data_IF_090972508952
#
_entry.id   IF_090972508952
#
_cell.length_a   1.000
_cell.length_b   1.000
_cell.length_c   1.000
_cell.angle_alpha   90.00
_cell.angle_beta   90.00
_cell.angle_gamma   90.00
#
_symmetry.space_group_name_H-M   'P 1'
#
loop_
_entity.id
_entity.type
_entity.pdbx_description
1 polymer ?
#
# COMPACT_ATOMS: atom_id res chain seq x y z
N UNK A 1 -73.51 0.08 -21.67
CA UNK A 1 -72.34 -1.17 -21.61
C UNK A 1 -70.84 -0.55 -21.29
N UNK A 2 -71.10 -0.22 -19.90
CA UNK A 2 -69.82 -0.55 -18.74
C UNK A 2 -68.48 -0.07 -18.96
N UNK A 3 -68.29 1.16 -18.66
CA UNK A 3 -67.14 0.59 -16.82
C UNK A 3 -65.74 0.69 -17.29
N UNK A 4 -65.16 1.94 -16.84
CA UNK A 4 -63.64 1.67 -16.12
C UNK A 4 -62.38 1.35 -17.10
N UNK A 5 -61.13 1.78 -16.55
CA UNK A 5 -59.97 1.18 -16.09
C UNK A 5 -58.84 1.97 -16.96
N UNK A 6 -57.68 2.34 -16.53
CA UNK A 6 -56.77 2.34 -15.47
C UNK A 6 -55.77 3.31 -15.62
N UNK A 7 -55.97 4.03 -14.46
CA UNK A 7 -54.29 4.97 -13.97
C UNK A 7 -53.39 3.36 -13.95
N UNK A 8 -52.61 3.77 -14.88
CA UNK A 8 -51.37 2.58 -14.38
C UNK A 8 -49.58 3.63 -14.94
N UNK A 9 -49.07 3.58 -13.26
CA UNK A 9 -47.96 3.80 -13.19
C UNK A 9 -46.65 4.81 -13.55
N UNK A 10 -46.28 5.78 -12.86
CA UNK A 10 -45.32 6.39 -12.87
C UNK A 10 -44.19 5.01 -12.66
N UNK A 11 -43.60 5.40 -13.63
CA UNK A 11 -42.06 4.75 -13.92
C UNK A 11 -40.77 5.74 -14.20
N UNK A 12 -40.61 5.76 -13.07
CA UNK A 12 -39.49 7.48 -12.92
C UNK A 12 -38.38 6.33 -13.05
N UNK A 13 -37.17 6.08 -14.34
CA UNK A 13 -36.32 5.28 -14.16
C UNK A 13 -35.23 6.27 -13.87
N UNK A 14 -34.80 5.94 -12.34
CA UNK A 14 -33.55 6.46 -12.20
C UNK A 14 -32.30 5.52 -12.17
N UNK A 15 -31.73 6.22 -13.11
CA UNK A 15 -30.30 5.40 -14.00
C UNK A 15 -29.22 5.61 -12.47
N UNK A 16 -28.98 5.03 -11.92
CA UNK A 16 -27.70 5.04 -11.08
C UNK A 16 -26.89 4.76 -12.17
N UNK A 17 -26.24 5.55 -12.51
CA UNK A 17 -24.85 5.05 -13.23
C UNK A 17 -24.17 5.79 -12.03
N UNK A 18 -23.94 4.29 -11.58
CA UNK A 18 -22.41 4.02 -10.63
C UNK A 18 -21.23 4.54 -11.79
N UNK A 19 -20.36 5.69 -11.77
CA UNK A 19 -18.98 5.39 -12.43
C UNK A 19 -18.35 4.52 -11.45
N UNK A 20 -17.54 3.76 -12.66
CA UNK A 20 -16.39 3.09 -11.73
C UNK A 20 -15.13 3.99 -13.01
N UNK A 21 -14.89 4.39 -11.83
CA UNK A 21 -13.65 5.42 -12.47
C UNK A 21 -12.26 4.49 -11.07
N UNK A 22 -12.12 3.65 -11.84
CA UNK A 22 -11.08 2.57 -10.81
C UNK A 22 -9.94 2.55 -11.05
N UNK A 23 -9.25 2.99 -12.22
CA UNK A 23 -8.33 2.93 -12.91
C UNK A 23 -6.93 3.76 -13.12
N UNK A 24 -7.72 5.35 -13.17
CA UNK A 24 -7.23 6.50 -14.14
C UNK A 24 -6.82 7.53 -12.40
N UNK A 25 -7.43 7.25 -11.54
CA UNK A 25 -7.57 8.20 -10.32
C UNK A 25 -6.36 8.23 -9.81
N UNK A 26 -5.57 6.93 -9.69
CA UNK A 26 -4.79 6.68 -8.35
C UNK A 26 -3.48 6.82 -9.07
N UNK A 27 -2.92 7.10 -10.66
CA UNK A 27 -2.05 7.27 -10.96
C UNK A 27 -1.91 8.94 -10.95
N UNK A 28 -2.43 9.87 -10.91
CA UNK A 28 -2.89 11.16 -10.54
C UNK A 28 -1.88 11.51 -9.02
N UNK A 29 -3.19 11.09 -8.37
CA UNK A 29 -2.81 10.73 -6.61
C UNK A 29 -1.68 10.31 -6.26
N UNK A 30 -0.64 9.54 -6.79
CA UNK A 30 0.53 8.48 -6.69
C UNK A 30 1.26 9.23 -7.40
N UNK A 31 1.27 10.59 -8.40
CA UNK A 31 2.11 11.76 -8.72
C UNK A 31 1.87 12.63 -7.54
N UNK A 32 1.11 13.13 -7.42
CA UNK A 32 0.74 13.96 -6.19
C UNK A 32 1.71 13.59 -5.08
N UNK A 33 1.35 12.63 -4.28
CA UNK A 33 2.28 11.89 -3.21
C UNK A 33 3.70 11.98 -3.61
N UNK A 34 3.49 11.72 -4.84
CA UNK A 34 5.63 11.50 -5.15
C UNK A 34 6.25 13.21 -4.58
N UNK A 35 5.30 14.41 -5.13
CA UNK A 35 6.16 15.71 -5.05
C UNK A 35 5.34 16.09 -3.77
N UNK A 36 6.95 16.18 -2.92
CA UNK A 36 7.05 17.20 -1.53
C UNK A 36 6.43 18.76 -2.17
N UNK A 37 5.55 18.68 -0.83
CA UNK A 37 4.92 20.24 -0.91
C UNK A 37 5.56 20.79 0.22
N UNK A 38 6.47 19.89 1.32
CA UNK A 38 7.33 20.64 2.35
C UNK A 38 8.20 19.69 2.64
N UNK A 39 9.28 20.15 3.31
CA UNK A 39 10.87 19.64 3.81
C UNK A 39 10.84 19.55 4.95
N UNK A 40 10.41 19.97 6.14
CA UNK A 40 10.72 20.76 7.26
C UNK A 40 9.61 19.62 8.50
N UNK A 41 9.01 18.43 7.84
CA UNK A 41 8.14 17.84 8.53
C UNK A 41 9.46 16.93 9.61
N UNK A 42 9.79 16.50 8.50
CA UNK A 42 10.50 14.97 9.23
C UNK A 42 12.09 14.76 8.82
N UNK A 43 13.31 14.59 9.56
CA UNK A 43 14.57 14.64 9.09
C UNK A 43 14.84 12.63 9.15
N UNK A 44 15.21 12.10 8.05
CA UNK A 44 15.77 10.45 8.59
C UNK A 44 16.92 10.59 9.50
N UNK A 45 16.69 9.39 10.29
CA UNK A 45 18.36 9.42 11.44
C UNK A 45 18.01 7.94 11.53
N UNK A 46 19.27 7.81 12.00
CA UNK A 46 19.94 6.26 11.62
C UNK A 46 19.69 5.22 12.78
N UNK A 47 20.25 6.72 14.07
CA UNK A 47 19.78 5.99 15.52
C UNK A 47 18.53 5.99 16.15
N UNK A 48 17.93 5.24 17.34
CA UNK A 48 16.75 5.69 18.09
C UNK A 48 17.34 6.60 18.73
N UNK A 49 18.26 7.21 18.78
CA UNK A 49 18.45 8.21 19.69
C UNK A 49 17.68 9.04 20.07
N UNK A 50 16.36 9.03 21.09
CA UNK A 50 15.32 10.24 20.95
C UNK A 50 15.83 11.26 21.20
N UNK A 51 15.90 12.49 20.41
CA UNK A 51 16.24 14.23 20.99
C UNK A 51 14.87 14.38 22.18
N UNK A 52 15.35 15.53 22.94
CA UNK A 52 14.18 15.36 23.69
C UNK A 52 12.90 16.28 23.06
N UNK A 53 11.95 15.87 23.32
CA UNK A 53 10.68 16.52 22.63
C UNK A 53 10.60 16.18 21.23
N UNK A 54 11.07 14.99 20.64
CA UNK A 54 11.20 14.96 19.48
C UNK A 54 10.57 13.16 19.58
N UNK A 55 9.47 12.36 18.39
CA UNK A 55 9.68 11.51 18.38
C UNK A 55 10.19 10.70 17.15
N UNK A 56 10.80 9.60 17.15
CA UNK A 56 11.08 8.81 16.74
C UNK A 56 9.74 7.76 15.43
N UNK A 57 9.72 7.81 14.64
CA UNK A 57 8.62 6.73 13.55
C UNK A 57 10.05 5.26 13.27
N UNK A 58 9.79 4.31 13.98
CA UNK A 58 10.70 3.51 13.28
C UNK A 58 9.66 2.80 12.28
N UNK A 59 9.75 2.95 10.78
CA UNK A 59 9.05 2.28 10.19
C UNK A 59 9.20 1.02 9.90
N UNK A 60 8.80 -0.24 9.40
CA UNK A 60 8.59 -1.10 8.71
C UNK A 60 7.55 -1.64 8.22
N UNK A 61 7.94 -1.96 6.60
CA UNK A 61 6.99 -2.87 5.75
C UNK A 61 7.86 -3.45 5.25
N UNK A 62 7.29 -4.70 4.82
CA UNK A 62 7.70 -6.14 4.09
C UNK A 62 6.65 -6.84 3.53
N UNK A 63 7.06 -6.47 1.83
CA UNK A 63 5.98 -7.38 0.99
C UNK A 63 6.84 -8.06 -0.43
N UNK A 64 6.02 -9.12 -0.57
CA UNK A 64 7.05 -9.78 -1.60
C UNK A 64 5.82 -9.92 -3.14
N UNK A 65 6.92 -9.57 -3.83
CA UNK A 65 6.17 -9.43 -5.54
C UNK A 65 6.98 -11.23 -6.43
N UNK A 66 6.20 -10.71 -7.45
CA UNK A 66 5.72 -11.99 -8.12
C UNK A 66 7.50 -12.21 -8.80
N UNK A 67 8.43 -13.56 -9.09
CA UNK A 67 8.92 -13.27 -9.87
C UNK A 67 9.03 -13.78 -11.23
N UNK A 68 9.30 -13.75 -12.51
CA UNK A 68 9.87 -13.82 -13.79
C UNK A 68 10.56 -15.34 -13.41
N UNK A 69 10.49 -16.65 -14.24
CA UNK A 69 11.99 -17.35 -14.30
C UNK A 69 11.92 -17.50 -16.14
N UNK A 70 12.82 -16.84 -16.47
CA UNK A 70 13.56 -17.14 -17.83
C UNK A 70 14.90 -17.82 -17.98
N UNK A 71 15.47 -18.82 -18.58
CA UNK A 71 16.09 -19.64 -18.82
C UNK A 71 16.68 -19.93 -17.37
N UNK A 72 16.12 -20.87 -16.85
CA UNK A 72 16.68 -20.82 -15.49
C UNK A 72 16.81 -20.03 -13.89
N UNK A 73 16.73 -18.53 -14.86
CA UNK A 73 17.22 -17.29 -14.17
C UNK A 73 15.55 -16.59 -13.59
N UNK A 74 15.86 -16.26 -12.16
CA UNK A 74 14.86 -15.65 -11.84
C UNK A 74 14.88 -14.07 -12.17
N UNK A 75 13.99 -13.21 -12.57
CA UNK A 75 14.06 -11.96 -12.72
C UNK A 75 13.59 -10.90 -11.85
N UNK A 76 13.96 -9.99 -11.44
CA UNK A 76 13.38 -8.80 -10.16
C UNK A 76 12.69 -7.81 -11.24
N UNK A 77 11.67 -7.18 -10.89
CA UNK A 77 11.04 -6.02 -11.11
C UNK A 77 12.58 -4.81 -11.04
N UNK A 78 13.11 -4.45 -12.09
CA UNK A 78 14.56 -3.67 -11.87
C UNK A 78 13.86 -2.05 -12.98
N UNK A 79 12.95 -2.27 -13.60
CA UNK A 79 12.32 -1.72 -14.31
C UNK A 79 10.69 -1.24 -14.52
N UNK A 80 9.94 -0.88 -13.98
CA UNK A 80 10.09 0.41 -12.35
C UNK A 80 10.77 -0.49 -11.29
N UNK A 81 12.06 -0.33 -10.35
CA UNK A 81 12.23 -0.18 -9.31
C UNK A 81 10.64 -0.27 -8.65
N UNK A 82 10.86 -1.32 -7.05
CA UNK A 82 10.05 -1.69 -6.06
C UNK A 82 10.11 -0.62 -5.38
N UNK A 83 9.23 0.54 -5.32
CA UNK A 83 9.56 1.64 -4.23
C UNK A 83 8.49 1.86 -3.47
N UNK A 84 8.95 2.44 -2.17
CA UNK A 84 7.42 2.69 -1.56
C UNK A 84 7.93 4.41 -1.20
N UNK A 85 6.56 4.70 -1.49
CA UNK A 85 6.65 6.45 -1.63
C UNK A 85 5.95 6.69 -0.27
N UNK A 86 6.44 7.23 1.14
CA UNK A 86 6.26 7.95 2.26
C UNK A 86 5.99 9.12 2.11
N UNK A 87 4.82 9.71 2.31
CA UNK A 87 4.47 10.82 2.78
C UNK A 87 3.92 11.25 4.31
N UNK A 88 4.50 12.33 4.81
CA UNK A 88 3.78 12.32 5.86
C UNK A 88 3.98 13.96 6.40
N UNK A 89 2.82 14.52 6.16
CA UNK A 89 2.14 16.20 6.39
C UNK A 89 2.23 16.93 5.10
N UNK A 90 2.13 15.80 4.35
CA UNK A 90 2.96 16.90 2.64
C UNK A 90 4.87 16.41 2.54
N UNK A 91 5.34 16.49 2.95
CA UNK A 91 7.42 15.73 2.91
C UNK A 91 6.92 14.16 2.31
N UNK A 92 8.09 14.41 1.44
CA UNK A 92 7.57 13.06 0.53
C UNK A 92 9.51 12.71 1.35
N UNK A 93 9.26 10.88 1.80
CA UNK A 93 10.42 9.47 1.62
C UNK A 93 10.27 8.79 0.82
N UNK A 94 11.15 8.53 -0.88
CA UNK A 94 10.88 7.05 -1.18
C UNK A 94 11.99 6.06 -0.51
N UNK A 95 11.50 5.39 -0.48
CA UNK A 95 12.05 3.87 -0.08
C UNK A 95 12.38 3.15 -0.86
N UNK A 96 13.94 2.66 -1.06
CA UNK A 96 14.30 1.99 -1.77
C UNK A 96 14.58 0.26 -0.57
N UNK A 97 15.02 -1.00 -1.23
CA UNK A 97 15.09 -1.83 -0.55
C UNK A 97 15.75 -2.97 -1.94
N UNK A 98 16.86 -3.75 -1.33
CA UNK A 98 17.39 -4.84 -2.40
C UNK A 98 16.54 -5.86 -2.02
N UNK A 99 16.11 -6.78 -3.07
CA UNK A 99 15.48 -7.43 -2.76
C UNK A 99 15.60 -9.17 -2.77
N UNK A 100 16.08 -9.87 -1.93
CA UNK A 100 15.91 -11.30 -1.11
C UNK A 100 14.64 -12.19 -2.31
N UNK A 101 15.39 -13.29 -2.86
CA UNK A 101 14.51 -14.26 -3.85
C UNK A 101 14.53 -15.33 -2.60
N UNK A 102 12.90 -15.75 -2.35
CA UNK A 102 12.66 -16.34 -1.36
C UNK A 102 11.94 -17.46 -1.83
N UNK A 103 12.04 -18.50 -1.90
CA UNK A 103 10.98 -20.31 -2.22
C UNK A 103 10.51 -20.29 -0.66
N UNK A 104 9.21 -20.01 -0.35
CA UNK A 104 8.60 -20.93 0.43
C UNK A 104 7.56 -21.95 0.05
N UNK A 105 8.00 -22.82 -0.56
CA UNK A 105 7.22 -24.10 -0.84
C UNK A 105 6.61 -25.16 -0.19
N UNK A 106 5.79 -25.94 -0.70
CA UNK A 106 4.54 -25.94 -1.33
C UNK A 106 4.04 -24.42 -1.20
N UNK A 107 3.38 -24.04 -2.00
CA UNK A 107 1.71 -22.83 -1.80
C UNK A 107 1.01 -23.18 -0.77
N UNK A 108 0.74 -22.46 0.08
CA UNK A 108 -0.14 -22.66 0.82
C UNK A 108 -1.17 -21.20 0.97
N UNK A 109 -2.59 -21.60 0.90
CA UNK A 109 -3.38 -20.48 0.83
C UNK A 109 -3.78 -19.64 1.75
N UNK A 110 -3.24 -19.62 2.92
CA UNK A 110 -2.97 -19.52 4.91
C UNK A 110 -1.90 -18.47 4.53
N UNK A 111 -0.97 -18.76 3.78
CA UNK A 111 0.17 -18.22 3.73
C UNK A 111 0.16 -17.22 2.58
N UNK A 112 0.17 -15.85 2.53
CA UNK A 112 -0.03 -15.54 1.34
C UNK A 112 1.22 -14.90 0.55
N UNK A 113 2.31 -14.78 1.45
CA UNK A 113 3.61 -14.86 1.01
C UNK A 113 4.28 -16.15 0.45
N UNK A 114 3.58 -17.60 0.88
CA UNK A 114 4.47 -18.77 -0.03
C UNK A 114 4.32 -18.81 -1.40
N UNK A 115 5.41 -19.81 -1.66
CA UNK A 115 6.09 -19.97 -3.03
C UNK A 115 6.98 -18.56 -3.57
N UNK A 116 7.37 -18.94 -4.73
CA UNK A 116 8.78 -18.29 -5.25
C UNK A 116 8.74 -17.01 -5.50
N UNK A 117 8.98 -15.67 -4.95
CA UNK A 117 8.95 -14.35 -5.16
C UNK A 117 10.35 -13.78 -4.61
N UNK A 118 10.03 -12.06 -4.64
CA UNK A 118 11.06 -11.02 -4.47
C UNK A 118 10.67 -11.13 -2.99
N UNK A 119 11.41 -10.61 -2.03
CA UNK A 119 10.84 -9.90 -0.84
C UNK A 119 11.82 -8.88 -0.57
N UNK A 120 10.91 -7.54 -0.29
CA UNK A 120 11.44 -6.52 -0.10
C UNK A 120 11.16 -5.92 1.13
N UNK A 121 12.10 -6.03 2.25
CA UNK A 121 11.80 -5.32 3.35
C UNK A 121 12.62 -3.77 3.44
N UNK A 122 11.34 -2.72 3.74
CA UNK A 122 11.83 -1.30 4.23
C UNK A 122 12.13 -1.68 5.59
N UNK A 123 13.01 -0.41 6.17
CA UNK A 123 13.18 -0.02 7.14
C UNK A 123 13.74 1.16 7.22
N UNK A 124 13.17 2.00 7.64
CA UNK A 124 13.86 3.55 7.98
C UNK A 124 12.96 3.87 9.35
N UNK A 125 13.86 5.06 9.58
CA UNK A 125 13.73 5.77 10.87
C UNK A 125 13.46 7.04 10.42
N UNK A 126 12.21 8.55 11.03
CA UNK A 126 12.34 9.46 10.83
C UNK A 126 11.88 10.31 12.25
N UNK A 127 12.50 11.04 12.44
CA UNK A 127 12.23 12.28 13.06
C UNK A 127 11.55 13.16 13.29
N UNK A 128 10.44 13.52 13.67
CA UNK A 128 9.49 14.57 13.70
C UNK A 128 8.95 15.14 15.16
N UNK A 129 8.14 15.95 15.03
CA UNK A 129 7.19 16.36 16.44
C UNK A 129 6.30 15.96 17.00
N UNK A 130 6.11 15.02 18.07
CA UNK A 130 5.29 14.47 18.77
C UNK A 130 3.59 15.00 18.12
N UNK A 131 2.58 13.79 17.85
CA UNK A 131 1.32 14.56 17.81
C UNK A 131 0.91 13.87 16.54
N UNK A 132 -0.59 14.52 16.12
CA UNK A 132 -1.42 13.90 15.14
C UNK A 132 -0.54 14.26 13.51
N UNK A 133 -0.82 13.09 12.73
CA UNK A 133 0.35 13.63 11.22
C UNK A 133 -0.77 12.37 10.43
N UNK A 134 -0.42 13.37 9.20
CA UNK A 134 -1.24 12.69 8.19
C UNK A 134 -0.19 11.56 7.47
N UNK A 135 -0.11 10.61 7.47
CA UNK A 135 0.25 9.36 6.99
C UNK A 135 -0.02 8.71 5.14
N UNK A 136 0.60 9.09 3.90
CA UNK A 136 0.24 8.54 2.80
C UNK A 136 1.60 7.88 2.76
N UNK A 137 0.62 5.93 2.26
CA UNK A 137 1.63 5.39 1.96
C UNK A 137 1.05 4.98 0.47
N UNK A 138 2.00 5.08 -0.95
CA UNK A 138 1.88 4.68 -2.17
C UNK A 138 2.65 3.78 -2.67
N UNK A 139 2.32 2.69 -3.35
CA UNK A 139 3.12 1.82 -4.14
C UNK A 139 2.85 1.95 -5.53
N UNK A 140 3.91 2.51 -6.02
CA UNK A 140 3.36 2.51 -7.49
C UNK A 140 3.22 1.39 -8.34
N UNK A 141 4.07 0.64 -8.53
CA UNK A 141 4.25 -0.56 -9.14
C UNK A 141 2.64 -1.62 -9.15
N UNK A 142 1.70 -1.58 -8.20
CA UNK A 142 0.46 -2.12 -7.18
C UNK A 142 -0.22 -1.03 -7.32
N UNK A 143 -0.31 0.26 -8.06
CA UNK A 143 -1.59 0.96 -8.02
C UNK A 143 -1.60 1.56 -6.68
N UNK A 144 -1.21 1.40 -5.89
CA UNK A 144 -1.88 1.40 -3.86
C UNK A 144 -1.73 2.57 -3.41
N UNK A 145 -2.48 3.58 -2.87
CA UNK A 145 -2.44 4.45 -2.30
C UNK A 145 -3.33 4.23 -0.90
N UNK A 146 -2.96 4.08 0.17
CA UNK A 146 -3.44 4.48 1.33
C UNK A 146 -2.77 5.59 2.30
N UNK A 147 -4.31 6.54 2.69
CA UNK A 147 -3.59 7.62 3.85
C UNK A 147 -4.92 7.39 5.38
N UNK A 148 -3.67 7.93 6.26
CA UNK A 148 -4.13 7.53 7.32
C UNK A 148 -3.73 8.56 8.51
N UNK A 149 -4.48 8.76 9.20
CA UNK A 149 -4.15 9.99 10.60
C UNK A 149 -2.62 8.72 11.39
N UNK A 150 -2.05 9.12 11.64
CA UNK A 150 -1.39 8.61 13.15
C UNK A 150 -0.87 9.67 14.22
N UNK A 151 -0.80 8.95 15.14
CA UNK A 151 -0.77 9.35 16.63
C UNK A 151 0.25 8.72 17.44
N UNK A 152 1.45 10.27 17.55
CA UNK A 152 2.64 9.50 17.46
C UNK A 152 3.21 10.40 19.08
N UNK A 153 3.52 9.73 19.82
CA UNK A 153 4.44 9.83 21.32
C UNK A 153 5.38 10.80 20.82
N UNK A 154 6.02 11.13 22.31
CA UNK A 154 7.21 11.43 22.24
C UNK A 154 8.55 9.75 22.91
N UNK A 155 9.34 10.19 21.75
CA UNK A 155 9.77 8.48 21.81
C UNK A 155 10.36 8.04 20.85
N UNK A 156 9.88 7.00 20.87
CA UNK A 156 10.03 5.86 19.64
C UNK A 156 8.67 5.20 19.33
N UNK A 157 8.17 5.43 17.98
CA UNK A 157 6.80 4.91 18.20
C UNK A 157 7.01 3.67 16.55
N UNK A 158 6.45 2.60 17.23
CA UNK A 158 6.53 1.32 15.95
C UNK A 158 5.53 1.70 14.68
N UNK A 159 5.78 1.93 13.56
CA UNK A 159 4.95 2.15 12.48
C UNK A 159 4.95 0.69 11.40
N UNK A 160 4.33 -0.32 11.62
CA UNK A 160 4.16 -1.44 11.04
C UNK A 160 3.08 -1.59 10.00
N UNK A 161 3.96 -1.95 8.61
CA UNK A 161 2.99 -1.74 7.50
C UNK A 161 3.04 -3.39 6.69
N UNK A 162 1.20 -3.84 6.82
CA UNK A 162 1.70 -4.82 6.26
C UNK A 162 0.77 -4.75 5.11
N UNK A 163 1.00 -5.59 3.51
CA UNK A 163 0.25 -5.80 2.57
C UNK A 163 -0.67 -6.53 3.12
N UNK A 164 -2.12 -6.21 2.33
CA UNK A 164 -2.77 -7.83 1.68
C UNK A 164 -3.56 -7.34 0.29
N UNK A 165 -3.12 -8.69 0.03
CA UNK A 165 -2.71 -9.21 -1.32
C UNK A 165 -4.27 -9.00 -1.65
N UNK A 166 -3.72 -8.93 -3.24
CA UNK A 166 -5.12 -9.27 -4.46
C UNK A 166 -5.47 -10.99 -4.50
N UNK A 167 -6.78 -11.10 -4.19
CA UNK A 167 -7.62 -12.98 -4.18
C UNK A 167 -7.31 -12.95 -5.52
N UNK A 168 -6.51 -14.71 -5.52
CA UNK A 168 -7.03 -15.24 -6.87
C UNK A 168 -7.80 -16.38 -6.81
N UNK A 169 -8.34 -16.72 -8.20
CA UNK A 169 -9.56 -18.08 -7.81
C UNK A 169 -8.68 -19.38 -8.08
N UNK A 170 -7.92 -19.17 -8.95
CA UNK A 170 -7.54 -20.42 -9.87
C UNK A 170 -6.27 -21.04 -8.95
N UNK A 171 -5.92 -22.48 -8.53
CA UNK A 171 -5.13 -22.96 -8.09
C UNK A 171 -3.57 -23.21 -9.11
N UNK A 172 -2.56 -23.04 -8.34
CA UNK A 172 -2.30 -23.02 -6.59
C UNK A 172 -2.50 -22.06 -6.08
N UNK A 173 -3.04 -21.12 -6.65
CA UNK A 173 -2.63 -19.54 -5.61
C UNK A 173 -4.22 -19.13 -5.41
N UNK A 174 -5.44 -20.16 -4.98
CA UNK A 174 -6.50 -20.18 -4.56
C UNK A 174 -6.66 -19.42 -3.23
N UNK A 175 -7.06 -17.96 -3.24
CA UNK A 175 -7.15 -17.08 -1.74
C UNK A 175 -5.82 -15.99 -1.95
N UNK A 176 -5.52 -15.32 -1.08
CA UNK A 176 -4.42 -14.24 -0.76
C UNK A 176 -3.42 -14.36 -1.26
N UNK A 177 -2.86 -13.99 -2.17
CA UNK A 177 -1.25 -14.40 -2.57
C UNK A 177 -0.65 -13.13 -3.33
N UNK A 178 0.62 -13.05 -2.87
CA UNK A 178 1.62 -12.12 -3.86
C UNK A 178 1.72 -11.98 -5.09
N UNK A 179 1.47 -13.18 -5.44
CA UNK A 179 1.37 -13.15 -7.17
C UNK A 179 0.26 -12.40 -7.49
N UNK A 180 -0.72 -11.83 -7.01
CA UNK A 180 -1.80 -11.15 -7.41
C UNK A 180 -1.80 -9.50 -7.55
N UNK A 181 -0.31 -8.86 -6.96
CA UNK A 181 -0.23 -7.97 -6.39
C UNK A 181 -0.97 -7.48 -4.70
N UNK A 182 -0.80 -6.52 -4.65
CA UNK A 182 -0.96 -5.44 -3.46
C UNK A 182 -2.26 -5.11 -3.74
N UNK A 183 -3.25 -5.28 -3.23
CA UNK A 183 -4.57 -4.61 -3.25
C UNK A 183 -4.51 -3.39 -2.17
N UNK A 184 -3.97 -3.12 -0.99
CA UNK A 184 -4.05 -2.36 -0.11
C UNK A 184 -2.75 -2.69 0.73
N UNK A 185 -2.63 -1.70 1.84
CA UNK A 185 -2.08 -1.99 3.13
C UNK A 185 -2.22 -1.60 4.34
N UNK A 186 -2.29 -2.32 5.41
CA UNK A 186 -2.60 -2.12 6.50
C UNK A 186 -1.57 -1.62 8.17
N UNK A 187 -1.95 0.29 8.45
CA UNK A 187 -1.14 0.54 9.27
C UNK A 187 -1.18 -0.10 10.28
N UNK A 188 -0.42 -0.39 11.31
CA UNK A 188 0.01 0.01 13.12
C UNK A 188 0.54 0.60 13.31
N UNK A 189 0.30 1.45 14.30
CA UNK A 189 0.97 2.36 15.35
C UNK A 189 1.26 1.28 16.58
N UNK A 190 2.45 1.56 17.55
CA UNK A 190 2.42 0.76 18.47
C UNK A 190 3.40 1.87 19.52
#
# INVERSE_FOLDING_TARGET
MTIKMNVCMAGAALMLCVVASGCANNRELIAKTSLATRKDVFAEVASSDVQAGKSIIDFTFSVKSNSYRFAETYGKHSDPPYRVHLNIDGQTAVLEAEPVLEDKSPIDPNVPDSGTGWKYTFNKRFALTPGKHELTIALPIDDVIVEREIELRAGVNAVTVTPVYSKRMLRPYKGQNFTGGVKTVEVQVN
#
